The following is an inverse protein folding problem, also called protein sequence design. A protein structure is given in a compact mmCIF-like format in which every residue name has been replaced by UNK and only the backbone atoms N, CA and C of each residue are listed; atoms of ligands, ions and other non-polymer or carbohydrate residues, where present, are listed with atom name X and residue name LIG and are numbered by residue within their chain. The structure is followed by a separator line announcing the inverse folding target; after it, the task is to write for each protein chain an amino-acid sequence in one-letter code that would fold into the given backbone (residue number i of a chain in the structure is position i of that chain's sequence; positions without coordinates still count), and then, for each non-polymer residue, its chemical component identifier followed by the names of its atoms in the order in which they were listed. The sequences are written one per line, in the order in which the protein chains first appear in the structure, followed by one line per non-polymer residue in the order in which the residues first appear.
data_IF_338044004485
#
_entry.id   IF_338044004485
#
_cell.length_a   1.000
_cell.length_b   1.000
_cell.length_c   1.000
_cell.angle_alpha   90.00
_cell.angle_beta   90.00
_cell.angle_gamma   90.00
#
_symmetry.space_group_name_H-M   'P 1'
#
loop_
_entity.id
_entity.type
_entity.pdbx_description
1 polymer ?
#
# COMPACT_ATOMS: atom_id res chain seq x y z
N UNK A 1 58.28 1.93 2.32
CA UNK A 1 56.99 2.70 2.78
C UNK A 1 56.41 2.63 1.31
N UNK A 2 56.69 2.86 0.09
CA UNK A 2 55.83 3.32 -1.17
C UNK A 2 54.95 2.27 -1.48
N UNK A 3 54.60 1.13 -1.14
CA UNK A 3 53.62 0.15 -1.36
C UNK A 3 52.88 0.54 -0.18
N UNK A 4 53.16 0.97 1.04
CA UNK A 4 52.12 1.32 1.93
C UNK A 4 51.26 2.63 1.80
N UNK A 5 51.74 3.48 1.27
CA UNK A 5 51.21 4.43 0.65
C UNK A 5 50.32 4.15 -0.48
N UNK A 6 50.91 3.47 -1.36
CA UNK A 6 49.84 3.28 -2.28
C UNK A 6 48.31 2.85 -1.99
N UNK A 7 48.77 1.44 -0.90
CA UNK A 7 47.38 0.89 -0.29
C UNK A 7 47.02 1.86 0.38
N UNK A 8 47.02 2.74 1.15
CA UNK A 8 46.32 3.51 1.72
C UNK A 8 45.93 5.02 0.77
N UNK A 9 46.50 5.50 -0.35
CA UNK A 9 45.42 5.97 -1.29
C UNK A 9 44.30 5.10 -2.25
N UNK A 10 44.52 3.88 -2.41
CA UNK A 10 43.52 2.67 -3.34
C UNK A 10 42.29 2.81 -1.69
N UNK A 11 42.71 2.53 -0.90
CA UNK A 11 41.81 2.03 0.45
C UNK A 11 40.71 3.61 0.43
N UNK A 12 41.31 4.09 0.65
CA UNK A 12 40.64 5.65 0.55
C UNK A 12 39.88 6.29 -0.59
N UNK A 13 40.36 5.84 -1.90
CA UNK A 13 39.93 5.87 -3.20
C UNK A 13 38.24 5.33 -3.54
N UNK A 14 38.66 3.45 -2.79
CA UNK A 14 37.43 2.95 -2.74
C UNK A 14 36.48 3.45 -2.03
N UNK A 15 36.69 3.28 -0.97
CA UNK A 15 35.87 4.12 0.18
C UNK A 15 35.09 5.47 -0.08
N UNK A 16 35.91 6.31 -0.86
CA UNK A 16 35.07 7.69 -1.33
C UNK A 16 33.89 7.17 -2.31
N UNK A 17 34.22 6.03 -3.57
CA UNK A 17 33.36 5.40 -4.30
C UNK A 17 32.50 4.92 -3.14
N UNK A 18 32.83 3.99 -2.52
CA UNK A 18 31.32 3.13 -1.83
C UNK A 18 30.45 4.41 -0.97
N UNK A 19 31.21 5.53 -0.49
CA UNK A 19 29.96 6.50 0.10
C UNK A 19 29.08 6.95 -1.12
N UNK A 20 29.93 7.36 -2.21
CA UNK A 20 29.17 8.17 -3.03
C UNK A 20 27.99 6.92 -3.90
N UNK A 21 28.24 5.75 -3.91
CA UNK A 21 27.21 5.05 -4.25
C UNK A 21 26.41 4.56 -2.96
N UNK A 22 26.81 4.35 -1.79
CA UNK A 22 26.05 4.01 -0.32
C UNK A 22 25.30 4.87 0.08
N UNK A 23 24.96 6.28 -0.71
CA UNK A 23 23.71 6.87 -0.14
C UNK A 23 22.37 6.82 -0.37
N UNK A 24 22.21 5.65 0.74
CA UNK A 24 20.79 4.67 0.95
C UNK A 24 20.32 5.56 2.27
N UNK A 25 20.01 6.44 2.64
CA UNK A 25 19.27 7.40 3.33
C UNK A 25 18.12 7.10 2.67
N UNK A 26 17.51 6.03 2.05
CA UNK A 26 15.59 6.13 2.19
C UNK A 26 14.82 6.19 3.59
N UNK A 27 14.77 7.44 4.38
CA UNK A 27 13.59 7.41 5.31
C UNK A 27 13.12 8.55 4.87
N UNK A 28 12.13 8.42 3.34
CA UNK A 28 11.08 9.23 3.17
C UNK A 28 10.32 7.94 2.37
N UNK A 29 9.38 7.19 3.24
CA UNK A 29 8.49 6.75 2.67
C UNK A 29 7.28 7.53 1.99
N UNK A 30 7.91 8.19 1.17
CA UNK A 30 6.50 8.83 0.00
C UNK A 30 5.86 7.69 -0.45
N UNK A 31 4.83 7.19 0.32
CA UNK A 31 3.48 6.87 -0.07
C UNK A 31 2.70 7.60 -0.84
N UNK A 32 3.70 7.76 -1.92
CA UNK A 32 2.57 7.99 -3.40
C UNK A 32 1.70 7.04 -3.45
N UNK A 33 0.33 7.14 -2.97
CA UNK A 33 -0.81 6.68 -3.08
C UNK A 33 -1.01 6.04 -4.85
N UNK A 34 -1.41 4.93 -4.75
CA UNK A 34 -1.92 5.06 -6.25
C UNK A 34 -2.95 5.65 -6.70
N UNK A 35 -3.19 6.72 -7.23
CA UNK A 35 -3.88 7.36 -7.72
C UNK A 35 -4.27 6.85 -9.39
N UNK A 36 -4.64 5.65 -9.13
CA UNK A 36 -4.97 4.94 -10.35
C UNK A 36 -6.84 5.24 -10.40
N UNK A 37 -7.14 6.61 -11.11
CA UNK A 37 -8.63 7.02 -11.53
C UNK A 37 -8.74 6.35 -12.47
N UNK A 38 -9.71 4.81 -12.12
CA UNK A 38 -10.40 4.21 -13.52
C UNK A 38 -11.03 5.20 -13.67
N UNK A 39 -11.28 5.46 -14.98
CA UNK A 39 -12.88 6.68 -15.43
C UNK A 39 -13.95 5.80 -15.02
N UNK A 40 -14.70 6.80 -14.49
CA UNK A 40 -15.87 6.15 -13.25
C UNK A 40 -15.78 5.02 -12.36
N UNK A 41 -15.00 4.52 -11.82
CA UNK A 41 -15.12 3.63 -11.24
C UNK A 41 -14.54 4.19 -9.46
N UNK A 42 -15.06 3.21 -8.56
CA UNK A 42 -14.88 3.75 -7.16
C UNK A 42 -13.53 3.71 -6.64
N UNK A 43 -13.07 4.87 -5.94
CA UNK A 43 -11.89 4.68 -5.92
C UNK A 43 -11.12 3.33 -5.42
N UNK A 44 -10.52 3.08 -5.57
CA UNK A 44 -9.28 1.79 -4.92
C UNK A 44 -8.35 1.75 -4.13
N UNK A 45 -8.09 1.61 -2.94
CA UNK A 45 -9.10 0.91 -1.83
C UNK A 45 -10.20 1.44 -1.27
N UNK A 46 -11.09 1.19 -1.52
CA UNK A 46 -12.17 1.94 -0.41
C UNK A 46 -12.98 1.08 0.38
N UNK A 47 -13.42 1.38 1.41
CA UNK A 47 -13.89 0.65 2.14
C UNK A 47 -15.06 1.03 3.08
N UNK A 48 -16.24 0.98 3.20
CA UNK A 48 -17.30 1.56 4.42
C UNK A 48 -17.26 0.92 5.40
N UNK A 49 -17.54 -0.54 5.45
CA UNK A 49 -17.12 -1.61 6.66
C UNK A 49 -16.23 -2.42 6.83
N UNK A 50 -14.87 -1.75 8.06
CA UNK A 50 -13.96 -2.15 8.04
C UNK A 50 -13.89 -3.07 8.98
N UNK A 51 -13.13 -4.30 8.96
CA UNK A 51 -12.91 -5.65 9.37
C UNK A 51 -11.70 -5.30 10.16
N UNK A 52 -10.74 -6.47 10.81
CA UNK A 52 -9.89 -6.55 11.68
C UNK A 52 -8.89 -5.61 11.02
N UNK A 53 -7.72 -5.25 11.29
CA UNK A 53 -6.32 -4.98 11.14
C UNK A 53 -5.36 -5.24 11.61
N UNK A 54 -3.91 -5.05 11.05
CA UNK A 54 -2.57 -5.76 12.08
C UNK A 54 -1.94 -4.51 12.60
N UNK A 55 -1.46 -4.57 13.81
CA UNK A 55 -0.74 -3.82 14.30
C UNK A 55 0.33 -3.09 14.33
N UNK A 56 0.80 -3.85 12.72
CA UNK A 56 1.65 -2.98 12.00
C UNK A 56 1.88 -1.58 11.62
N UNK A 57 2.43 -0.68 11.40
CA UNK A 57 2.72 0.66 10.50
C UNK A 57 3.13 0.48 9.36
N UNK A 58 2.52 0.43 8.12
CA UNK A 58 1.29 0.59 7.98
C UNK A 58 0.31 -0.66 8.31
N UNK A 59 -0.95 -0.49 8.66
CA UNK A 59 -1.82 -1.74 8.70
C UNK A 59 -2.50 -2.57 8.16
N UNK A 60 -2.01 -3.66 7.61
CA UNK A 60 -2.88 -4.25 6.70
C UNK A 60 -4.63 -4.54 7.34
N UNK A 61 -5.40 -4.26 6.67
CA UNK A 61 -6.70 -4.57 7.25
C UNK A 61 -7.73 -5.15 6.06
N UNK A 62 -8.49 -5.85 6.67
CA UNK A 62 -9.39 -6.66 5.47
C UNK A 62 -10.96 -5.34 5.80
N UNK A 63 -11.60 -5.43 4.24
CA UNK A 63 -12.89 -5.07 4.79
C UNK A 63 -14.00 -5.94 4.58
N UNK A 64 -15.25 -5.57 5.01
CA UNK A 64 -16.22 -6.27 5.41
C UNK A 64 -17.67 -5.68 4.42
N UNK A 65 -17.14 -4.81 2.92
CA UNK A 65 -18.20 -4.89 2.31
C UNK A 65 -18.51 -5.61 1.33
N UNK A 66 -19.96 -5.59 1.52
CA UNK A 66 -20.58 -6.89 0.22
C UNK A 66 -20.41 -5.59 -0.82
N UNK A 67 -20.37 -6.69 -1.82
CA UNK A 67 -20.58 -6.06 -3.37
C UNK A 67 -20.85 -6.81 -4.03
N UNK A 68 -21.93 -5.89 -5.08
CA UNK A 68 -22.31 -6.94 -6.06
C UNK A 68 -21.28 -7.90 -7.34
N UNK A 69 -19.87 -7.20 -7.35
CA UNK A 69 -19.28 -7.79 -7.94
C UNK A 69 -17.43 -7.32 -7.07
N UNK A 70 -16.44 -7.94 -6.85
CA UNK A 70 -15.06 -7.20 -6.39
C UNK A 70 -14.63 -6.85 -7.41
N UNK A 71 -13.96 -5.43 -6.69
CA UNK A 71 -12.63 -5.02 -7.56
C UNK A 71 -11.54 -5.85 -8.51
N UNK A 72 -11.33 -5.92 -9.69
CA UNK A 72 -10.37 -6.11 -10.61
C UNK A 72 -9.12 -7.13 -9.70
N UNK A 73 -8.39 -5.82 -8.90
CA UNK A 73 -7.17 -5.97 -8.18
C UNK A 73 -7.51 -6.70 -6.77
N UNK A 74 -9.15 -7.29 -6.41
CA UNK A 74 -9.27 -8.44 -5.31
C UNK A 74 -8.51 -9.76 -5.71
N UNK A 75 -7.50 -10.37 -5.12
CA UNK A 75 -7.06 -11.70 -4.89
C UNK A 75 -8.50 -12.76 -4.87
N UNK A 76 -8.95 -12.40 -3.49
CA UNK A 76 -9.77 -13.72 -2.98
C UNK A 76 -10.83 -12.43 -2.90
N UNK A 77 -12.05 -12.60 -4.05
CA UNK A 77 -13.33 -12.44 -3.87
C UNK A 77 -14.22 -14.13 -3.79
N UNK A 78 -14.55 -13.62 -2.18
CA UNK A 78 -15.55 -14.97 -1.74
C UNK A 78 -17.17 -14.40 -2.01
N UNK A 79 -17.89 -15.33 -2.41
CA UNK A 79 -19.45 -14.87 -1.94
C UNK A 79 -19.89 -15.07 -0.67
N UNK A 80 -20.72 -14.32 -0.56
CA UNK A 80 -21.24 -13.86 1.02
C UNK A 80 -22.19 -15.14 1.48
N UNK A 81 -22.36 -15.49 2.25
CA UNK A 81 -23.40 -16.69 2.94
C UNK A 81 -24.50 -16.17 2.69
N UNK A 82 -25.15 -15.40 2.83
CA UNK A 82 -26.31 -14.87 2.56
C UNK A 82 -27.23 -15.06 0.90
N UNK A 83 -27.97 -15.79 1.54
CA UNK A 83 -29.05 -16.48 0.42
C UNK A 83 -30.25 -15.70 -0.30
N UNK A 84 -29.57 -14.70 -0.74
CA UNK A 84 -30.07 -13.30 -1.43
C UNK A 84 -29.34 -13.04 -2.99
N UNK A 85 -30.87 -12.66 -3.83
CA UNK A 85 -30.22 -12.65 -5.34
C UNK A 85 -30.42 -11.39 -5.81
N UNK A 86 -29.85 -10.64 -6.25
CA UNK A 86 -28.50 -11.37 -6.99
C UNK A 86 -27.06 -11.69 -5.60
N UNK A 87 -26.38 -12.58 -5.72
CA UNK A 87 -25.54 -12.98 -4.96
C UNK A 87 -24.43 -11.58 -4.52
N UNK A 88 -24.38 -11.37 -3.41
CA UNK A 88 -23.00 -10.54 -2.69
C UNK A 88 -21.80 -11.37 -2.87
N UNK A 89 -20.62 -10.50 -2.56
CA UNK A 89 -19.33 -10.64 -2.53
C UNK A 89 -18.67 -9.82 -1.74
N UNK A 90 -17.40 -10.85 -0.97
CA UNK A 90 -16.92 -9.43 -0.04
C UNK A 90 -15.42 -9.97 -0.71
N UNK A 91 -14.52 -8.89 -0.75
CA UNK A 91 -13.03 -8.94 -0.35
C UNK A 91 -12.40 -9.32 0.21
N UNK A 92 -11.59 -10.71 0.46
CA UNK A 92 -10.77 -10.58 1.69
C UNK A 92 -9.20 -10.76 1.87
N UNK A 93 -8.81 -9.65 0.74
CA UNK A 93 -7.36 -9.72 0.86
C UNK A 93 -7.10 -8.84 1.73
N UNK A 94 -6.06 -8.67 2.25
CA UNK A 94 -5.18 -7.85 3.54
C UNK A 94 -4.46 -6.73 2.60
N UNK A 95 -5.74 -5.28 2.60
CA UNK A 95 -4.44 -4.26 1.58
C UNK A 95 -4.22 -3.17 2.59
N UNK A 96 -2.54 -2.50 2.70
CA UNK A 96 -2.56 -1.71 3.73
C UNK A 96 -3.50 -0.68 3.18
N UNK A 97 -3.87 0.16 4.61
CA UNK A 97 -4.50 0.84 4.92
C UNK A 97 -6.13 1.09 4.02
N UNK A 98 -6.76 -0.20 3.85
CA UNK A 98 -7.54 -0.10 3.21
C UNK A 98 -9.14 0.23 3.84
N UNK A 99 -9.14 0.65 4.89
CA UNK A 99 -9.68 1.26 6.24
C UNK A 99 -9.69 2.61 6.20
N UNK A 100 -8.94 3.53 5.35
CA UNK A 100 -8.58 4.95 5.14
C UNK A 100 -9.26 5.72 4.80
N UNK A 101 -10.11 5.05 3.82
CA UNK A 101 -10.75 6.00 2.66
C UNK A 101 -12.24 5.47 2.25
N UNK A 102 -13.36 5.98 2.61
CA UNK A 102 -14.41 5.44 2.34
C UNK A 102 -14.79 5.58 0.30
N UNK A 103 -15.97 4.68 0.44
CA UNK A 103 -16.21 4.57 -0.82
C UNK A 103 -17.20 5.60 -1.01
N UNK A 104 -18.09 5.76 -0.37
CA UNK A 104 -19.18 6.54 -1.06
C UNK A 104 -18.68 7.92 0.27
N UNK A 105 -17.63 9.00 0.32
CA UNK A 105 -17.64 9.74 1.05
C UNK A 105 -18.93 10.94 1.06
N UNK A 106 -19.60 11.31 2.52
CA UNK A 106 -20.51 12.44 2.71
C UNK A 106 -19.81 13.68 1.82
N UNK A 107 -20.67 14.41 1.31
CA UNK A 107 -20.22 15.44 0.72
C UNK A 107 -19.63 16.72 2.00
N UNK A 108 -18.37 17.12 1.60
CA UNK A 108 -17.94 17.94 2.78
C UNK A 108 -19.13 19.19 3.24
N UNK A 109 -20.08 19.10 3.89
CA UNK A 109 -20.54 20.40 4.23
C UNK A 109 -19.91 20.68 5.07
N UNK A 110 -18.94 21.74 4.99
CA UNK A 110 -18.12 21.96 6.51
C UNK A 110 -19.16 22.72 7.24
N UNK A 111 -19.09 22.53 8.67
CA UNK A 111 -19.84 22.79 9.79
C UNK A 111 -19.02 23.32 11.11
#
# INVERSE_FOLDING_TARGET
MRSRVVVLALMMVLAVVFFANNSFAQDEVNFQAPSEDDAGGRPWPCCNKCGVCTRSNPPQCQCLDLVKACHPKCKECVQSPLRIYPPLYQCKDWITNFCKKKCNPKPLNDE
#
